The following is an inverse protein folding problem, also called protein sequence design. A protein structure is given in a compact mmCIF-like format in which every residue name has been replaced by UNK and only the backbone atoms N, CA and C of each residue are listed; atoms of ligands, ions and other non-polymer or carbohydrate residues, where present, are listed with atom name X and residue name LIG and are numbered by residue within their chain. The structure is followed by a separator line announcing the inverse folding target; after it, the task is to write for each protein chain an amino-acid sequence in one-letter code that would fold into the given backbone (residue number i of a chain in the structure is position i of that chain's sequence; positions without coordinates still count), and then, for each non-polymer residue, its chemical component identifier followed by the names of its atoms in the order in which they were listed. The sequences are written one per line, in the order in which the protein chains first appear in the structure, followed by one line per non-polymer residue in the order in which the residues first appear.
data_IF_389590254249
#
_entry.id   IF_389590254249
#
_cell.length_a   1.000
_cell.length_b   1.000
_cell.length_c   1.000
_cell.angle_alpha   90.00
_cell.angle_beta   90.00
_cell.angle_gamma   90.00
#
_symmetry.space_group_name_H-M   'P 1'
#
loop_
_entity.id
_entity.type
_entity.pdbx_description
1 polymer ?
#
# COMPACT_ATOMS: atom_id res chain seq x y z
N UNK A 1 -11.81 -3.65 24.30
CA UNK A 1 -11.66 -2.90 22.71
C UNK A 1 -11.83 -4.23 21.70
N UNK A 2 -12.83 -3.97 21.11
CA UNK A 2 -12.62 -5.06 20.11
C UNK A 2 -11.24 -4.90 18.66
N UNK A 3 -11.31 -6.11 18.62
CA UNK A 3 -9.74 -5.91 17.49
C UNK A 3 -9.65 -7.07 16.56
N UNK A 4 -9.58 -6.98 15.64
CA UNK A 4 -8.35 -8.17 14.56
C UNK A 4 -7.31 -8.12 14.80
N UNK A 5 -6.81 -9.54 15.92
CA UNK A 5 -5.53 -9.63 16.12
C UNK A 5 -4.60 -10.78 15.16
N UNK A 6 -3.67 -10.35 14.87
CA UNK A 6 -2.85 -11.91 14.57
C UNK A 6 -2.29 -11.99 15.35
N UNK A 7 -2.22 -13.43 15.33
CA UNK A 7 -1.41 -14.13 16.58
C UNK A 7 -0.40 -14.97 15.98
N UNK A 8 0.97 -15.40 16.72
CA UNK A 8 2.19 -15.92 16.39
C UNK A 8 1.37 -17.19 16.37
N UNK A 9 1.04 -18.34 15.32
CA UNK A 9 0.48 -19.60 15.40
C UNK A 9 0.73 -20.48 14.43
N UNK A 10 2.19 -20.45 14.31
CA UNK A 10 3.00 -21.88 13.10
C UNK A 10 1.87 -22.50 12.31
N UNK A 11 0.81 -23.44 12.89
CA UNK A 11 0.05 -24.05 12.13
C UNK A 11 -1.11 -23.27 11.40
N UNK A 12 -1.46 -22.43 12.36
CA UNK A 12 -2.25 -21.85 11.74
C UNK A 12 -2.35 -21.10 10.37
N UNK A 13 -0.87 -20.42 10.49
CA UNK A 13 -0.17 -19.88 9.58
C UNK A 13 0.31 -20.45 8.01
N UNK A 14 0.79 -21.87 8.82
CA UNK A 14 0.45 -23.21 7.57
C UNK A 14 -0.61 -23.58 6.85
N UNK A 15 -1.72 -23.74 7.37
CA UNK A 15 -3.02 -23.31 6.90
C UNK A 15 -3.57 -22.14 6.07
N UNK A 16 -3.35 -20.91 6.47
CA UNK A 16 -3.39 -19.66 5.62
C UNK A 16 -2.61 -19.75 4.32
N UNK A 17 -1.12 -20.24 4.23
CA UNK A 17 -0.50 -20.27 3.34
C UNK A 17 -1.11 -21.20 2.19
N UNK A 18 -1.59 -22.40 2.50
CA UNK A 18 -2.04 -23.88 1.51
C UNK A 18 -3.20 -22.85 1.15
N UNK A 19 -4.53 -22.44 2.08
CA UNK A 19 -5.82 -21.97 1.91
C UNK A 19 -5.89 -20.32 0.77
N UNK A 20 -4.83 -19.61 1.07
CA UNK A 20 -4.58 -18.29 -0.11
C UNK A 20 -3.70 -18.35 -1.51
N UNK A 21 -3.04 -19.78 -1.44
CA UNK A 21 -2.69 -20.53 -2.80
C UNK A 21 -3.74 -21.04 -3.92
N UNK A 22 -5.13 -21.56 -2.58
CA UNK A 22 -5.78 -21.83 -3.80
C UNK A 22 -6.82 -21.08 -4.21
N UNK A 23 -6.92 -19.99 -3.33
CA UNK A 23 -8.39 -19.04 -3.13
C UNK A 23 -7.74 -17.64 -2.12
N UNK A 24 -7.42 -17.09 -3.19
CA UNK A 24 -6.77 -15.21 -2.12
C UNK A 24 -7.69 -15.10 -1.28
N UNK A 25 -7.61 -14.39 -0.02
CA UNK A 25 -8.15 -14.36 0.57
C UNK A 25 -8.57 -15.09 2.10
N UNK A 26 -8.20 -16.82 1.48
CA UNK A 26 -8.94 -17.54 2.25
C UNK A 26 -8.34 -18.08 3.24
N UNK A 27 -7.30 -17.43 3.69
CA UNK A 27 -6.30 -17.07 5.11
C UNK A 27 -6.86 -16.54 5.99
N UNK A 28 -7.82 -15.97 6.02
CA UNK A 28 -8.74 -15.01 6.80
C UNK A 28 -9.69 -16.19 7.65
N UNK A 29 -10.16 -16.96 7.23
CA UNK A 29 -11.21 -18.20 7.49
C UNK A 29 -10.29 -18.98 8.65
N UNK A 30 -8.87 -19.51 7.74
CA UNK A 30 -8.16 -20.33 8.88
C UNK A 30 -6.97 -20.05 9.36
N UNK A 31 -6.58 -19.01 9.17
CA UNK A 31 -4.97 -18.21 9.71
C UNK A 31 -5.37 -17.83 10.88
N UNK A 32 -4.50 -17.16 11.35
CA UNK A 32 -4.19 -16.81 12.58
C UNK A 32 -4.98 -15.62 13.52
N UNK A 33 -5.60 -15.13 12.42
CA UNK A 33 -6.47 -14.03 12.12
C UNK A 33 -7.86 -14.27 13.06
N UNK A 34 -8.10 -13.05 14.20
CA UNK A 34 -9.57 -13.42 14.59
C UNK A 34 -10.34 -12.08 14.95
N UNK A 35 -11.07 -11.92 15.08
CA UNK A 35 -11.86 -10.77 15.89
C UNK A 35 -11.72 -11.28 17.41
N UNK A 36 -11.24 -10.31 18.35
CA UNK A 36 -11.14 -10.52 19.72
C UNK A 36 -11.80 -9.18 20.65
N UNK A 37 -11.72 -9.29 21.90
CA UNK A 37 -11.91 -8.49 22.97
C UNK A 37 -10.29 -8.51 23.62
N UNK A 38 -9.44 -7.32 23.55
CA UNK A 38 -8.48 -6.82 23.89
C UNK A 38 -8.49 -5.61 24.89
N UNK A 39 -7.32 -6.28 25.66
CA UNK A 39 -7.10 -4.43 26.49
C UNK A 39 -6.84 -3.52 25.23
N UNK A 40 -6.89 -1.87 25.49
CA UNK A 40 -6.49 -1.34 24.83
C UNK A 40 -4.74 -1.03 24.53
N UNK A 41 -4.08 -0.17 23.86
CA UNK A 41 -2.63 -0.33 23.69
C UNK A 41 -2.39 0.70 24.98
N UNK A 42 -1.37 0.77 25.74
CA UNK A 42 -0.81 1.31 27.00
C UNK A 42 -0.20 2.66 26.00
N UNK A 43 -0.29 3.87 26.61
CA UNK A 43 0.69 5.36 25.98
C UNK A 43 2.21 5.07 26.42
N UNK A 44 2.99 4.62 25.15
CA UNK A 44 4.56 4.35 25.79
C UNK A 44 4.85 5.55 26.70
N UNK A 45 4.28 6.79 26.43
CA UNK A 45 5.18 8.24 26.83
C UNK A 45 4.50 9.43 26.45
N UNK A 46 5.04 10.94 26.44
CA UNK A 46 5.08 11.65 26.31
C UNK A 46 4.53 11.84 24.21
N UNK A 47 3.70 12.72 24.38
CA UNK A 47 3.22 12.76 22.15
C UNK A 47 2.88 11.67 22.47
N UNK A 48 2.40 11.17 22.51
CA UNK A 48 1.72 9.76 21.98
C UNK A 48 -0.11 10.01 22.51
N UNK A 49 -0.61 9.50 21.84
CA UNK A 49 -2.56 9.83 21.78
C UNK A 49 -3.15 8.38 20.95
N UNK A 50 -4.44 8.64 21.94
CA UNK A 50 -5.57 7.81 21.51
C UNK A 50 -6.29 8.32 19.73
N UNK A 51 -6.05 6.79 19.28
CA UNK A 51 -6.83 7.00 17.97
C UNK A 51 -7.83 6.68 17.47
N UNK A 52 -9.38 7.14 17.75
CA UNK A 52 -10.23 6.39 17.07
C UNK A 52 -10.84 6.18 15.78
N UNK A 53 -10.47 4.45 15.24
CA UNK A 53 -10.58 4.53 13.37
C UNK A 53 -11.73 4.93 13.46
N UNK A 54 -12.43 5.68 12.49
CA UNK A 54 -13.47 5.90 11.22
C UNK A 54 -13.97 4.65 10.24
N UNK A 55 -12.47 4.86 9.85
CA UNK A 55 -12.33 4.31 8.99
C UNK A 55 -11.01 3.31 8.09
N UNK A 56 -10.66 2.14 7.71
CA UNK A 56 -9.24 1.40 8.22
C UNK A 56 -9.65 0.68 6.76
N UNK A 57 -8.58 1.10 5.27
CA UNK A 57 -7.96 0.71 4.61
C UNK A 57 -7.37 -0.89 4.45
N UNK A 58 -7.85 -2.04 3.58
CA UNK A 58 -7.52 -3.28 3.54
C UNK A 58 -6.55 -3.08 2.36
N UNK A 59 -5.09 -3.50 2.63
CA UNK A 59 -4.13 -3.18 1.71
C UNK A 59 -3.51 -4.63 0.96
N UNK A 60 -2.88 -4.60 -0.25
CA UNK A 60 -2.15 -6.09 -0.83
C UNK A 60 -1.14 -6.49 0.37
N UNK A 61 -0.37 -5.22 1.24
CA UNK A 61 0.08 -6.42 2.17
C UNK A 61 -0.36 -6.92 3.72
N UNK A 62 -1.62 -6.51 3.58
CA UNK A 62 -2.19 -7.00 4.71
C UNK A 62 -2.82 -8.26 3.76
N UNK A 63 -3.07 -8.36 2.68
CA UNK A 63 -3.63 -9.90 2.23
C UNK A 63 -2.44 -10.72 2.09
N UNK A 64 -1.70 -10.64 1.86
CA UNK A 64 -0.27 -11.17 1.80
C UNK A 64 0.01 -11.72 3.01
N UNK A 65 -0.21 -10.94 4.13
CA UNK A 65 0.47 -11.51 5.77
C UNK A 65 -1.19 -12.43 6.09
N UNK A 66 -1.96 -12.14 5.48
CA UNK A 66 -2.82 -13.21 5.92
C UNK A 66 -2.83 -14.55 5.62
N UNK A 67 -3.00 -14.43 4.18
CA UNK A 67 -2.61 -15.51 3.10
C UNK A 67 -1.12 -15.99 3.33
N UNK A 68 -0.26 -15.86 4.59
CA UNK A 68 0.91 -16.02 4.49
C UNK A 68 1.84 -16.24 3.47
N UNK A 69 1.77 -15.39 2.36
CA UNK A 69 2.87 -15.14 1.56
C UNK A 69 3.99 -13.80 1.44
N UNK A 70 3.50 -12.92 2.03
CA UNK A 70 4.82 -11.63 3.01
C UNK A 70 6.13 -12.55 2.92
N UNK A 71 7.23 -11.69 2.48
CA UNK A 71 8.29 -12.00 2.42
C UNK A 71 8.59 -12.10 4.09
N UNK A 72 9.50 -13.58 4.67
CA UNK A 72 10.25 -13.16 5.59
C UNK A 72 11.19 -12.30 6.25
N UNK A 73 11.56 -11.40 5.00
CA UNK A 73 12.49 -10.34 5.60
C UNK A 73 12.08 -9.59 6.06
N UNK A 74 10.47 -9.71 6.42
CA UNK A 74 9.82 -8.46 7.34
C UNK A 74 9.37 -9.09 8.44
N UNK A 75 10.06 -10.44 8.90
CA UNK A 75 10.04 -11.17 10.38
C UNK A 75 10.26 -10.81 11.17
N UNK A 76 11.67 -9.95 11.14
CA UNK A 76 12.47 -9.47 12.93
C UNK A 76 11.83 -7.76 12.78
N UNK A 77 10.77 -7.39 12.17
CA UNK A 77 10.92 -5.93 11.75
C UNK A 77 8.87 -5.97 12.34
N UNK A 78 8.40 -7.09 13.12
CA UNK A 78 7.26 -7.18 13.41
C UNK A 78 6.99 -8.01 14.90
N UNK A 79 6.38 -7.55 15.88
CA UNK A 79 5.81 -7.72 16.97
C UNK A 79 4.54 -8.77 17.10
N UNK A 80 4.58 -9.75 17.53
CA UNK A 80 3.40 -10.42 17.87
C UNK A 80 2.77 -10.53 19.60
N UNK A 81 1.38 -10.25 20.24
CA UNK A 81 0.19 -10.29 18.61
C UNK A 81 0.24 -9.12 18.13
N UNK A 82 -0.66 -8.55 17.37
CA UNK A 82 -0.06 -7.33 16.36
C UNK A 82 -1.81 -7.61 16.02
N UNK A 83 -2.90 -6.07 15.29
CA UNK A 83 -3.55 -5.48 15.05
C UNK A 83 -3.43 -5.05 13.65
N UNK A 84 -4.00 -5.57 12.36
CA UNK A 84 -3.86 -4.91 11.05
C UNK A 84 -3.97 -4.01 10.93
N UNK A 85 -4.20 -3.19 9.95
CA UNK A 85 -4.61 -1.99 9.21
C UNK A 85 -3.71 -0.69 9.62
N UNK A 86 -3.10 0.25 8.78
CA UNK A 86 -2.07 1.25 8.20
C UNK A 86 -2.48 2.32 7.47
N UNK A 87 -3.64 2.15 7.08
CA UNK A 87 -4.35 3.24 6.27
C UNK A 87 -5.52 3.84 6.58
N UNK A 88 -5.72 4.23 7.87
CA UNK A 88 -6.34 5.34 8.98
C UNK A 88 -7.15 6.66 9.04
N UNK A 89 -8.13 6.78 8.89
CA UNK A 89 -8.73 7.78 9.67
C UNK A 89 -9.64 8.01 10.60
N UNK A 90 -8.99 8.50 11.68
CA UNK A 90 -9.83 8.05 12.87
C UNK A 90 -10.01 9.80 13.52
N UNK A 91 -10.45 9.75 15.00
CA UNK A 91 -10.56 11.21 15.76
C UNK A 91 -9.89 11.18 17.00
N UNK A 92 -9.26 11.85 17.52
CA UNK A 92 -8.71 12.06 18.23
C UNK A 92 -9.92 12.02 19.81
N UNK A 93 -9.15 12.28 21.02
CA UNK A 93 -10.05 12.51 22.08
C UNK A 93 -10.48 13.72 21.87
N UNK A 94 -9.92 14.94 21.55
CA UNK A 94 -10.55 16.36 21.36
C UNK A 94 -11.50 16.33 20.75
N UNK A 95 -11.92 15.46 19.17
CA UNK A 95 -12.90 15.66 18.59
C UNK A 95 -11.70 15.53 17.18
N UNK A 96 -10.92 16.42 17.13
CA UNK A 96 -10.11 16.62 15.54
C UNK A 96 -10.10 15.44 15.20
N UNK A 97 -10.22 15.12 13.86
CA UNK A 97 -10.13 14.58 12.63
C UNK A 97 -8.53 14.05 11.77
N UNK A 98 -7.97 13.25 11.91
CA UNK A 98 -7.00 13.11 11.40
C UNK A 98 -6.65 11.55 10.70
N UNK A 99 -5.67 11.81 9.77
CA UNK A 99 -4.72 10.18 9.26
C UNK A 99 -3.96 9.88 9.57
N UNK A 100 -3.44 8.63 9.57
CA UNK A 100 -2.16 8.38 10.54
C UNK A 100 -1.04 8.32 9.62
N UNK A 101 0.30 8.73 9.64
CA UNK A 101 1.40 8.50 8.99
C UNK A 101 2.01 6.87 9.94
N UNK A 102 1.84 5.73 9.30
CA UNK A 102 1.89 4.74 10.25
C UNK A 102 3.44 4.40 10.65
N UNK A 103 4.55 5.28 9.61
CA UNK A 103 5.61 4.46 9.87
C UNK A 103 6.36 4.80 11.38
N UNK A 104 6.72 3.67 12.16
CA UNK A 104 7.14 4.12 13.66
C UNK A 104 8.95 4.29 13.44
N UNK A 105 9.04 5.94 13.32
CA UNK A 105 10.59 6.16 12.48
C UNK A 105 10.85 6.73 14.56
N UNK A 106 12.56 7.24 14.41
CA UNK A 106 13.23 7.20 15.27
C UNK A 106 11.81 8.11 16.65
N UNK A 107 11.64 9.57 15.99
CA UNK A 107 10.32 9.91 17.12
C UNK A 107 9.73 9.65 17.68
N UNK A 108 8.79 8.16 16.69
CA UNK A 108 7.74 7.64 17.37
C UNK A 108 8.68 6.72 18.35
N UNK A 109 9.44 6.55 18.15
CA UNK A 109 10.25 5.34 19.03
C UNK A 109 11.05 5.74 20.06
N UNK A 110 10.83 7.28 20.54
CA UNK A 110 11.35 7.94 21.28
C UNK A 110 12.45 8.20 21.28
N UNK A 111 13.58 7.81 20.51
CA UNK A 111 15.01 7.76 19.94
C UNK A 111 15.70 8.96 19.87
N UNK A 112 16.43 9.72 20.70
CA UNK A 112 17.24 10.58 20.68
C UNK A 112 18.79 10.40 20.71
N UNK A 113 19.69 10.68 20.09
CA UNK A 113 19.38 11.76 18.69
C UNK A 113 18.96 10.67 17.39
N UNK A 114 18.35 10.83 16.81
CA UNK A 114 17.57 10.33 15.55
C UNK A 114 18.65 9.99 14.82
N UNK A 115 18.38 9.04 13.50
CA UNK A 115 19.20 8.26 12.73
C UNK A 115 19.49 9.40 11.79
N UNK A 116 20.40 9.21 11.18
CA UNK A 116 20.63 10.45 9.77
C UNK A 116 19.64 10.53 8.67
N UNK A 117 18.78 9.47 8.37
CA UNK A 117 17.45 9.20 7.48
C UNK A 117 16.52 10.29 8.40
N UNK A 118 16.30 9.55 9.23
CA UNK A 118 15.27 10.27 9.90
C UNK A 118 15.45 12.10 10.62
N UNK A 119 16.58 12.05 11.00
CA UNK A 119 17.18 13.74 10.76
C UNK A 119 16.83 14.25 9.53
N UNK A 120 17.03 13.69 8.37
CA UNK A 120 16.81 14.45 6.59
C UNK A 120 15.64 13.77 6.73
N UNK A 121 14.65 13.88 7.17
CA UNK A 121 12.79 13.56 6.71
C UNK A 121 12.39 12.56 6.32
N UNK A 122 13.14 11.29 5.48
CA UNK A 122 13.25 10.44 4.85
C UNK A 122 13.13 8.85 6.03
N UNK A 123 12.00 9.24 6.89
CA UNK A 123 11.35 8.12 7.77
C UNK A 123 11.48 6.93 7.36
N UNK A 124 10.55 6.45 5.69
CA UNK A 124 10.68 5.38 5.30
C UNK A 124 12.08 4.41 5.21
N UNK A 125 13.62 5.62 5.54
CA UNK A 125 14.62 4.59 5.90
C UNK A 125 15.39 4.73 6.96
N UNK A 126 14.27 4.59 7.85
CA UNK A 126 14.98 4.34 9.70
C UNK A 126 15.37 3.17 9.60
N UNK A 127 16.86 3.25 10.44
CA UNK A 127 17.42 2.21 10.57
C UNK A 127 17.46 1.62 12.26
N UNK A 128 16.63 2.74 12.42
CA UNK A 128 16.24 1.82 14.05
C UNK A 128 14.91 0.90 14.38
N UNK A 129 14.25 0.42 13.43
CA UNK A 129 12.77 0.13 13.47
C UNK A 129 12.60 -0.95 14.50
N UNK A 130 13.71 -1.52 15.20
CA UNK A 130 13.47 -2.83 16.02
C UNK A 130 14.22 -1.94 17.77
N UNK A 131 14.54 -0.79 18.00
CA UNK A 131 14.69 0.05 18.70
C UNK A 131 14.05 0.91 19.54
N UNK A 132 14.19 1.40 20.79
CA UNK A 132 13.65 2.30 21.11
C UNK A 132 12.11 1.70 22.24
N UNK A 133 11.39 2.89 22.56
CA UNK A 133 9.98 2.22 23.30
C UNK A 133 9.16 1.17 23.00
N UNK A 134 9.02 0.97 22.20
CA UNK A 134 8.25 0.37 21.45
C UNK A 134 8.45 -0.81 21.15
N UNK A 135 7.61 -1.87 20.80
CA UNK A 135 8.52 -3.22 20.00
C UNK A 135 8.71 -3.16 18.34
N UNK A 136 9.43 -4.28 18.05
CA UNK A 136 9.86 -4.15 16.74
C UNK A 136 8.54 -3.80 16.13
N UNK A 137 8.74 -2.78 15.00
CA UNK A 137 7.54 -2.86 14.15
C UNK A 137 8.01 -1.48 13.16
N UNK A 138 7.23 -2.19 11.73
CA UNK A 138 7.77 -1.21 10.44
C UNK A 138 7.25 0.13 10.72
N UNK A 139 5.66 -0.41 11.02
CA UNK A 139 4.30 0.09 11.12
C UNK A 139 3.60 0.13 12.29
N UNK A 140 2.72 0.85 12.53
CA UNK A 140 1.30 0.76 13.02
C UNK A 140 0.75 -0.37 12.09
N UNK A 141 -0.17 -1.23 12.97
CA UNK A 141 -1.07 -2.25 12.13
C UNK A 141 0.29 -3.71 12.07
N UNK A 142 1.44 -3.32 12.31
CA UNK A 142 1.98 -4.53 12.23
C UNK A 142 3.18 -4.34 13.70
N UNK A 143 2.79 -3.78 14.68
CA UNK A 143 3.88 -3.73 15.93
C UNK A 143 2.27 -4.02 16.80
N UNK A 144 3.09 -4.47 18.20
CA UNK A 144 2.46 -5.25 18.78
C UNK A 144 1.90 -3.93 19.92
N UNK A 145 3.09 -3.10 19.99
CA UNK A 145 2.79 -1.73 21.18
C UNK A 145 1.34 -0.73 20.87
N UNK A 146 1.63 -0.70 19.24
CA UNK A 146 0.37 0.72 19.06
C UNK A 146 -0.91 0.26 18.38
N UNK A 147 -1.04 -1.45 18.32
CA UNK A 147 -2.30 -1.67 17.69
C UNK A 147 -2.47 -1.30 16.25
N UNK A 148 -3.30 -1.31 15.44
CA UNK A 148 -3.99 -0.92 14.23
C UNK A 148 -5.56 -0.60 13.48
N UNK A 149 -5.34 0.18 12.50
CA UNK A 149 -6.19 0.49 12.27
C UNK A 149 -7.58 -0.57 12.21
N UNK A 150 -7.36 -1.97 12.21
CA UNK A 150 -8.74 -2.44 12.21
C UNK A 150 -9.07 -3.05 13.72
N UNK A 151 -9.20 -2.07 14.68
CA UNK A 151 -9.97 -2.18 15.58
C UNK A 151 -10.51 -1.19 16.41
N UNK A 152 -11.36 -0.69 17.83
CA UNK A 152 -12.04 0.45 17.48
C UNK A 152 -11.22 1.51 18.49
N UNK A 153 -9.60 1.29 19.00
CA UNK A 153 -9.04 2.02 19.61
C UNK A 153 -7.66 1.47 19.02
N UNK A 154 -6.68 3.02 18.63
CA UNK A 154 -5.26 2.92 18.57
C UNK A 154 -4.51 3.82 18.92
N UNK A 155 -3.35 3.60 19.18
CA UNK A 155 -2.52 4.70 19.19
C UNK A 155 -1.14 5.25 18.34
N UNK A 156 -0.83 6.41 18.26
CA UNK A 156 -0.09 7.13 17.53
C UNK A 156 0.70 8.00 18.31
N UNK A 157 1.98 8.32 17.41
CA UNK A 157 2.62 9.74 17.90
C UNK A 157 2.07 10.99 17.75
N UNK A 158 1.95 12.11 18.01
CA UNK A 158 1.93 13.66 17.66
C UNK A 158 2.58 13.67 16.10
N UNK A 159 3.75 12.87 16.04
CA UNK A 159 4.50 13.60 14.65
C UNK A 159 3.83 12.15 13.59
N UNK A 160 3.20 11.25 13.77
CA UNK A 160 2.24 10.30 12.89
C UNK A 160 1.18 11.11 12.49
N UNK A 161 0.53 12.50 12.92
CA UNK A 161 -0.91 12.64 13.21
C UNK A 161 -0.82 13.99 11.90
N UNK A 162 -1.80 13.64 10.77
CA UNK A 162 -2.23 14.62 9.53
C UNK A 162 -3.62 15.12 9.74
N UNK A 163 -3.87 16.48 10.37
CA UNK A 163 -5.13 16.68 10.46
C UNK A 163 -5.95 16.70 9.28
N UNK A 164 -7.26 16.22 9.41
CA UNK A 164 -8.22 16.53 8.07
C UNK A 164 -9.01 17.43 7.87
N UNK A 165 -9.64 18.05 6.67
CA UNK A 165 -10.37 18.73 6.48
C UNK A 165 -11.43 18.75 6.61
N UNK A 166 -12.77 19.62 7.78
CA UNK A 166 -14.05 18.64 7.47
C UNK A 166 -14.76 19.09 6.25
N UNK A 167 -14.09 19.79 5.08
CA UNK A 167 -14.89 18.85 4.05
C UNK A 167 -14.29 18.17 3.35
N UNK A 168 -13.07 17.01 3.51
CA UNK A 168 -12.81 16.08 3.02
C UNK A 168 -13.66 14.40 3.85
N UNK A 169 -14.34 13.91 2.68
CA UNK A 169 -14.81 12.71 3.60
C UNK A 169 -13.86 11.88 4.03
N UNK A 170 -14.33 10.83 4.79
CA UNK A 170 -13.64 9.89 5.27
C UNK A 170 -13.17 8.95 4.57
N UNK A 171 -14.10 8.57 3.05
CA UNK A 171 -13.43 7.36 2.04
C UNK A 171 -12.30 8.00 1.32
N UNK A 172 -11.81 9.60 1.41
CA UNK A 172 -11.36 10.48 0.38
C UNK A 172 -9.97 10.41 1.57
N UNK A 173 -10.15 10.63 2.70
CA UNK A 173 -9.21 10.55 3.78
C UNK A 173 -8.47 9.18 4.36
N UNK A 174 -9.27 7.70 3.92
CA UNK A 174 -8.96 6.44 4.17
C UNK A 174 -7.66 6.75 3.06
N UNK A 175 -7.95 7.47 1.92
CA UNK A 175 -6.68 7.03 1.07
C UNK A 175 -5.80 7.79 0.81
N UNK A 176 -5.56 8.86 1.40
CA UNK A 176 -4.14 9.66 1.84
C UNK A 176 -2.96 8.95 1.67
N UNK A 177 -3.20 7.95 2.92
CA UNK A 177 -1.55 6.38 3.16
C UNK A 177 -1.35 6.19 1.83
N UNK A 178 -2.32 5.37 0.77
CA UNK A 178 -1.57 4.75 -0.17
C UNK A 178 -1.72 6.28 -1.26
N UNK A 179 -2.26 7.23 -0.87
CA UNK A 179 -1.88 8.27 -2.39
C UNK A 179 -0.23 8.65 -1.89
N UNK A 180 -0.03 8.72 -0.65
CA UNK A 180 1.95 8.88 -0.13
C UNK A 180 2.20 7.83 -1.00
N UNK A 181 2.37 6.90 -0.64
CA UNK A 181 2.92 5.94 -1.33
C UNK A 181 3.17 6.04 -2.76
N UNK A 182 1.90 6.10 -3.80
CA UNK A 182 1.98 6.57 -5.33
C UNK A 182 2.63 8.12 -5.62
N UNK A 183 2.76 8.94 -4.87
CA UNK A 183 3.40 10.32 -4.70
C UNK A 183 4.92 10.09 -4.74
N UNK A 184 5.08 8.84 -3.83
CA UNK A 184 6.71 9.31 -3.50
C UNK A 184 7.29 8.17 -4.69
N UNK A 185 6.71 7.71 -5.17
CA UNK A 185 6.77 6.76 -6.09
C UNK A 185 7.12 7.41 -7.70
N UNK A 186 6.25 8.56 -8.23
CA UNK A 186 5.50 9.09 -8.69
C UNK A 186 6.94 10.19 -8.94
N UNK A 187 7.36 10.75 -7.74
CA UNK A 187 8.54 11.69 -7.53
C UNK A 187 9.88 11.01 -7.68
N UNK A 188 10.04 10.00 -8.50
CA UNK A 188 11.23 8.89 -8.73
C UNK A 188 11.52 8.85 -10.11
N UNK A 189 9.96 8.99 -10.88
CA UNK A 189 10.43 8.35 -12.15
C UNK A 189 10.81 10.11 -12.88
N UNK A 190 12.00 9.44 -13.59
CA UNK A 190 12.15 10.91 -14.28
C UNK A 190 12.57 10.42 -16.10
N UNK A 191 11.13 10.90 -16.73
CA UNK A 191 10.95 9.84 -17.69
C UNK A 191 9.58 11.21 -18.54
N UNK A 192 9.40 11.22 -19.63
CA UNK A 192 8.43 11.32 -20.68
C UNK A 192 7.15 10.73 -21.18
N UNK A 193 7.64 9.38 -20.90
CA UNK A 193 7.16 8.18 -21.54
C UNK A 193 7.30 6.94 -20.13
N UNK A 194 5.87 6.65 -20.07
CA UNK A 194 5.88 5.54 -18.77
C UNK A 194 5.43 4.73 -18.65
N UNK A 195 5.42 3.15 -18.58
CA UNK A 195 3.97 2.85 -18.55
C UNK A 195 3.78 1.82 -16.94
N UNK A 196 2.66 1.69 -16.59
CA UNK A 196 2.16 1.44 -15.08
C UNK A 196 1.68 0.46 -15.53
N UNK A 197 2.20 -0.55 -14.63
CA UNK A 197 1.56 -2.17 -14.68
C UNK A 197 0.45 -2.25 -13.28
N UNK A 198 -0.23 -2.77 -13.88
CA UNK A 198 -1.33 -3.14 -12.76
C UNK A 198 -1.92 -1.84 -12.55
N UNK A 199 -3.59 -1.73 -12.61
CA UNK A 199 -4.89 -0.55 -12.81
C UNK A 199 -5.36 -1.32 -11.27
N UNK A 200 -4.68 -1.61 -9.91
CA UNK A 200 -5.18 -1.92 -8.89
C UNK A 200 -5.41 -0.44 -7.90
N UNK A 201 -5.64 -0.01 -6.69
CA UNK A 201 -5.68 1.22 -5.99
C UNK A 201 -4.50 1.30 -6.17
N UNK A 202 -3.10 1.11 -6.22
CA UNK A 202 -2.23 1.79 -5.78
C UNK A 202 -1.31 2.40 -7.35
N UNK A 203 -2.05 1.02 -8.56
CA UNK A 203 -1.94 1.65 -9.78
C UNK A 203 -2.63 3.16 -10.35
N UNK A 204 -4.01 3.24 -9.54
CA UNK A 204 -4.94 4.13 -10.23
C UNK A 204 -4.21 5.31 -9.59
N UNK A 205 -3.90 5.10 -8.55
CA UNK A 205 -3.11 6.41 -7.98
C UNK A 205 -1.69 6.81 -8.24
N UNK A 206 -0.93 5.99 -8.20
CA UNK A 206 0.11 6.05 -9.22
C UNK A 206 0.15 7.00 -10.74
N UNK A 207 -0.62 6.51 -11.41
CA UNK A 207 -1.34 7.35 -12.73
C UNK A 207 -1.74 8.75 -12.43
N UNK A 208 -2.82 8.75 -11.31
CA UNK A 208 -2.84 10.28 -11.08
C UNK A 208 -1.50 10.77 -10.57
N UNK A 209 -1.32 10.38 -9.79
CA UNK A 209 0.53 11.39 -8.88
C UNK A 209 1.47 11.68 -10.25
N UNK A 210 1.13 10.42 -11.38
CA UNK A 210 2.31 10.89 -12.46
C UNK A 210 1.83 12.07 -13.72
N UNK A 211 0.44 12.33 -13.45
CA UNK A 211 -0.20 13.08 -14.36
C UNK A 211 -0.26 14.34 -14.04
N UNK A 212 -0.15 13.98 -12.19
CA UNK A 212 -0.10 15.47 -11.64
C UNK A 212 0.80 16.20 -11.39
N UNK A 213 1.88 15.32 -11.36
CA UNK A 213 3.59 15.57 -11.52
C UNK A 213 3.92 16.26 -12.69
N UNK A 214 3.78 15.47 -13.86
CA UNK A 214 3.92 16.25 -15.40
C UNK A 214 2.55 16.00 -16.20
N UNK A 215 1.90 17.23 -16.35
CA UNK A 215 1.25 17.15 -17.26
C UNK A 215 0.98 16.57 -18.57
N UNK A 216 2.14 16.65 -19.37
CA UNK A 216 2.68 15.98 -20.54
C UNK A 216 3.19 14.91 -20.80
N UNK A 217 3.11 13.87 -19.63
CA UNK A 217 3.84 12.87 -20.02
C UNK A 217 2.86 11.57 -20.10
N UNK A 218 3.57 10.56 -21.26
CA UNK A 218 2.70 10.12 -22.34
C UNK A 218 2.56 8.88 -21.46
N UNK A 219 1.61 8.50 -20.53
CA UNK A 219 1.31 7.32 -19.23
C UNK A 219 0.47 6.35 -20.19
N UNK A 220 1.12 4.81 -20.41
CA UNK A 220 0.40 4.11 -20.80
C UNK A 220 0.04 3.25 -19.81
N UNK A 221 -1.32 2.02 -19.38
CA UNK A 221 -1.45 1.82 -18.26
C UNK A 221 -1.55 0.09 -18.65
N UNK A 222 -1.73 -0.91 -17.89
CA UNK A 222 -2.56 -1.79 -17.78
C UNK A 222 -3.14 -2.32 -17.00
N UNK A 223 -4.43 -2.62 -17.55
CA UNK A 223 -5.52 -3.03 -16.75
C UNK A 223 -6.16 -4.10 -17.45
N UNK A 224 -6.79 -5.48 -16.39
CA UNK A 224 -6.78 -6.59 -16.36
C UNK A 224 -9.21 -6.08 -16.83
N UNK A 225 -9.96 -5.59 -16.11
CA UNK A 225 -11.06 -5.74 -15.72
C UNK A 225 -11.34 -4.12 -16.36
N UNK A 226 -12.51 -3.77 -17.07
CA UNK A 226 -13.33 -3.01 -17.94
C UNK A 226 -13.14 -1.62 -16.61
N UNK A 227 -14.20 -1.36 -15.93
CA UNK A 227 -13.73 -0.69 -14.70
C UNK A 227 -13.03 -0.11 -14.65
N UNK A 228 -11.31 -0.75 -14.09
CA UNK A 228 -10.18 -0.24 -14.00
C UNK A 228 -10.00 0.62 -15.34
N UNK A 229 -9.83 -0.18 -16.09
CA UNK A 229 -9.35 0.58 -17.65
C UNK A 229 -10.00 1.86 -17.83
N UNK A 230 -11.88 2.16 -17.70
CA UNK A 230 -11.94 3.45 -17.40
C UNK A 230 -11.53 4.02 -16.45
N UNK A 231 -11.15 3.80 -15.18
CA UNK A 231 -10.68 4.61 -14.07
C UNK A 231 -9.19 4.84 -14.20
N UNK A 232 -8.45 4.25 -14.95
CA UNK A 232 -7.17 4.80 -15.33
C UNK A 232 -7.26 5.48 -16.66
N UNK A 233 -8.34 5.70 -17.64
CA UNK A 233 -7.70 6.70 -18.51
C UNK A 233 -8.62 8.24 -17.78
N UNK A 234 -9.64 8.13 -16.92
CA UNK A 234 -10.37 9.17 -16.18
C UNK A 234 -9.21 9.99 -15.42
N UNK A 235 -8.12 9.16 -14.73
CA UNK A 235 -7.27 9.62 -13.93
C UNK A 235 -5.36 9.90 -14.32
N UNK A 236 -5.85 9.89 -15.88
CA UNK A 236 -4.60 10.40 -16.66
C UNK A 236 -3.77 9.77 -17.63
N UNK A 237 -4.17 8.27 -17.58
CA UNK A 237 -3.57 7.64 -18.58
C UNK A 237 -4.01 7.68 -19.80
N UNK A 238 -3.35 7.55 -20.82
CA UNK A 238 -2.82 8.11 -22.67
C UNK A 238 -3.70 7.06 -22.92
N UNK A 239 -3.49 5.93 -22.24
CA UNK A 239 -3.54 4.49 -23.24
C UNK A 239 -3.41 3.39 -22.34
N UNK A 240 -4.94 2.54 -22.14
CA UNK A 240 -5.16 1.96 -21.35
C UNK A 240 -5.04 0.00 -21.88
N UNK A 241 -4.32 -0.96 -21.97
CA UNK A 241 -4.34 -2.17 -22.40
C UNK A 241 -4.24 -3.05 -21.48
N UNK A 242 -4.79 -4.63 -22.49
CA UNK A 242 -5.02 -5.54 -21.52
C UNK A 242 -2.98 -6.00 -21.28
N UNK A 243 -2.46 -6.28 -20.06
CA UNK A 243 -1.80 -6.86 -19.55
C UNK A 243 -1.11 -7.83 -20.51
N UNK A 244 -1.79 -8.56 -21.27
CA UNK A 244 -0.92 -9.90 -22.77
C UNK A 244 -0.56 -8.63 -23.63
N UNK A 245 -1.55 -7.51 -23.65
CA UNK A 245 -1.17 -6.64 -24.98
C UNK A 245 -0.07 -5.86 -25.20
N UNK A 246 0.76 -5.37 -23.84
CA UNK A 246 1.36 -4.30 -23.26
C UNK A 246 2.69 -4.45 -24.14
N UNK A 247 3.26 -5.88 -24.54
CA UNK A 247 4.44 -5.89 -25.31
C UNK A 247 4.44 -5.63 -26.75
N UNK A 248 3.57 -5.75 -26.94
CA UNK A 248 2.75 -5.50 -28.87
C UNK A 248 2.38 -3.64 -28.83
N UNK A 249 2.24 -3.14 -27.79
CA UNK A 249 1.29 -2.02 -27.89
C UNK A 249 3.19 -0.78 -27.62
N UNK A 250 3.77 -1.41 -26.68
CA UNK A 250 4.73 -0.63 -26.46
C UNK A 250 5.72 -0.64 -27.77
N UNK A 251 5.78 -2.16 -28.66
CA UNK A 251 6.56 -1.97 -29.29
C UNK A 251 6.17 -1.09 -30.87
N UNK A 252 4.83 -1.17 -31.02
CA UNK A 252 4.06 -0.19 -32.11
C UNK A 252 4.47 1.86 -31.98
N UNK A 253 4.45 1.59 -30.13
CA UNK A 253 4.57 3.03 -29.96
C UNK A 253 5.76 3.79 -30.07
N UNK A 254 7.16 2.69 -29.76
CA UNK A 254 8.42 2.80 -29.24
C UNK A 254 9.48 2.92 -30.44
N UNK A 255 8.36 1.86 -31.71
CA UNK A 255 9.20 1.58 -32.89
C UNK A 255 10.51 0.42 -32.88
N UNK A 256 10.35 -0.34 -31.59
CA UNK A 256 10.91 -1.41 -31.14
C UNK A 256 11.12 -2.52 -32.18
N UNK A 257 11.95 -3.43 -32.06
CA UNK A 257 11.92 -5.04 -32.82
C UNK A 257 11.45 -5.63 -31.88
N UNK A 258 10.92 -6.89 -31.70
CA UNK A 258 10.88 -8.02 -31.34
C UNK A 258 11.93 -8.94 -31.21
N UNK A 259 12.36 -9.80 -30.77
CA UNK A 259 13.75 -10.53 -30.62
C UNK A 259 12.81 -12.03 -30.12
N UNK A 260 12.94 -13.18 -30.95
CA UNK A 260 12.83 -14.56 -30.75
C UNK A 260 12.39 -14.93 -29.17
N UNK A 261 13.25 -14.17 -28.16
CA UNK A 261 13.03 -14.13 -27.13
C UNK A 261 11.70 -13.36 -26.44
N UNK A 262 11.11 -13.18 -27.47
CA UNK A 262 10.30 -11.79 -26.90
C UNK A 262 10.69 -10.57 -26.37
N UNK A 263 11.76 -10.32 -26.15
CA UNK A 263 12.59 -8.92 -25.78
C UNK A 263 12.05 -8.14 -26.45
N UNK A 264 12.00 -6.71 -26.24
CA UNK A 264 12.32 -5.84 -27.34
C UNK A 264 13.40 -5.22 -27.31
N UNK A 265 14.06 -4.95 -28.51
CA UNK A 265 15.13 -4.15 -29.02
C UNK A 265 15.51 -2.52 -28.25
N UNK A 266 14.01 -1.86 -28.19
CA UNK A 266 13.69 -0.67 -27.47
C UNK A 266 12.71 -0.78 -26.17
N UNK A 267 11.95 0.21 -26.05
CA UNK A 267 11.18 0.13 -24.91
C UNK A 267 10.97 1.27 -24.33
N UNK A 268 10.02 1.97 -23.36
CA UNK A 268 9.92 2.62 -22.75
C UNK A 268 10.88 2.97 -21.22
N UNK A 269 11.14 4.27 -21.41
CA UNK A 269 12.13 4.45 -20.34
C UNK A 269 12.12 4.32 -19.31
N UNK A 270 10.58 4.28 -18.35
CA UNK A 270 10.35 4.08 -17.51
C UNK A 270 9.74 3.24 -17.08
N UNK A 271 9.26 2.24 -16.17
CA UNK A 271 8.25 1.45 -15.89
C UNK A 271 8.22 1.40 -14.62
N UNK A 272 6.84 1.48 -14.08
CA UNK A 272 6.56 1.69 -12.92
C UNK A 272 5.46 0.01 -12.55
N UNK A 273 5.81 -0.72 -11.43
CA UNK A 273 5.08 -1.91 -11.68
C UNK A 273 4.46 -1.70 -10.00
N UNK A 274 2.86 -1.97 -10.01
CA UNK A 274 2.20 -1.88 -8.87
C UNK A 274 1.40 -3.45 -8.76
N UNK A 275 2.01 -4.20 -9.15
CA UNK A 275 1.99 -5.71 -9.07
C UNK A 275 2.57 -6.19 -8.24
N UNK A 276 3.83 -6.14 -8.51
CA UNK A 276 4.98 -6.88 -7.62
C UNK A 276 4.87 -8.12 -8.40
N UNK A 277 4.65 -8.92 -9.02
CA UNK A 277 4.45 -10.42 -9.18
C UNK A 277 5.86 -10.69 -10.33
N UNK A 278 6.28 -11.72 -10.29
CA UNK A 278 7.27 -12.69 -11.08
C UNK A 278 6.93 -12.05 -12.54
N UNK A 279 5.55 -11.97 -13.33
CA UNK A 279 5.23 -12.02 -14.59
C UNK A 279 5.42 -10.12 -14.58
N UNK A 280 4.43 -9.51 -13.93
CA UNK A 280 5.03 -8.19 -13.99
C UNK A 280 6.25 -7.79 -14.14
N UNK A 281 7.63 -8.59 -13.35
CA UNK A 281 8.41 -7.86 -13.25
C UNK A 281 9.60 -8.38 -14.26
N UNK A 282 8.96 -9.80 -14.47
CA UNK A 282 9.26 -10.26 -15.93
C UNK A 282 8.95 -8.97 -17.23
N UNK A 283 7.98 -8.72 -17.22
CA UNK A 283 7.16 -7.86 -18.41
C UNK A 283 7.65 -6.40 -18.41
N UNK A 284 8.49 -6.14 -17.15
CA UNK A 284 8.79 -4.64 -16.89
C UNK A 284 10.22 -4.94 -17.77
N UNK A 285 10.59 -5.97 -17.19
CA UNK A 285 12.18 -6.22 -18.17
C UNK A 285 12.36 -6.14 -19.51
N UNK A 286 10.89 -6.57 -20.51
CA UNK A 286 11.06 -7.06 -21.72
C UNK A 286 10.59 -5.81 -22.21
N UNK A 287 10.19 -4.73 -21.47
CA UNK A 287 9.72 -3.43 -22.16
C UNK A 287 10.30 -1.94 -21.67
N UNK A 288 11.23 -2.41 -21.20
CA UNK A 288 12.37 -1.54 -20.62
C UNK A 288 12.76 -1.20 -21.40
N UNK A 289 13.26 0.41 -21.77
CA UNK A 289 14.31 0.61 -22.74
C UNK A 289 15.40 0.45 -22.34
N UNK A 290 16.66 0.24 -22.88
CA UNK A 290 18.26 0.28 -22.52
C UNK A 290 18.39 1.60 -21.95
N UNK A 291 19.04 1.39 -20.76
CA UNK A 291 19.48 2.47 -19.61
C UNK A 291 18.11 3.24 -18.93
N UNK A 292 17.42 2.09 -19.16
CA UNK A 292 15.94 3.03 -18.32
C UNK A 292 15.64 2.37 -16.57
N UNK A 293 14.91 2.50 -16.34
CA UNK A 293 14.34 2.59 -14.82
C UNK A 293 13.15 1.83 -14.64
N UNK A 294 12.94 0.41 -14.18
CA UNK A 294 11.94 0.03 -13.20
C UNK A 294 11.73 0.37 -11.50
N UNK A 295 10.38 1.11 -11.30
CA UNK A 295 10.12 1.42 -10.24
C UNK A 295 8.86 0.29 -9.79
N UNK A 296 9.24 -0.63 -8.93
CA UNK A 296 8.89 -1.47 -7.62
C UNK A 296 8.15 -0.97 -7.47
N UNK A 297 6.99 -0.64 -7.01
CA UNK A 297 5.92 -0.10 -6.13
C UNK A 297 4.85 -1.36 -5.42
N UNK A 298 4.37 -2.00 -6.19
CA UNK A 298 3.99 -3.22 -5.19
C UNK A 298 5.03 -4.15 -5.13
N UNK A 299 4.01 -4.50 -4.09
CA UNK A 299 5.37 -5.28 -2.85
C UNK A 299 5.87 -7.00 -3.09
N UNK A 300 6.74 -6.73 -3.77
CA UNK A 300 7.16 -8.20 -4.24
C UNK A 300 7.55 -9.27 -3.10
N UNK A 301 7.09 -10.28 -3.49
CA UNK A 301 7.41 -11.60 -2.60
C UNK A 301 8.77 -11.97 -2.93
N UNK A 302 9.11 -13.35 -2.39
CA UNK A 302 9.98 -14.38 -3.08
C UNK A 302 9.84 -14.76 -4.54
N UNK A 303 10.23 -14.18 -5.26
CA UNK A 303 9.92 -14.67 -7.19
C UNK A 303 11.45 -14.74 -7.53
N UNK A 304 11.24 -15.68 -8.96
CA UNK A 304 12.21 -15.72 -9.37
C UNK A 304 12.20 -15.23 -10.85
N UNK A 305 13.32 -14.41 -11.19
CA UNK A 305 13.36 -13.59 -12.62
C UNK A 305 14.90 -13.96 -13.12
N UNK A 306 14.71 -13.76 -14.05
CA UNK A 306 16.40 -13.41 -14.79
C UNK A 306 16.63 -12.25 -14.87
N UNK A 307 17.95 -11.82 -14.57
CA UNK A 307 18.58 -10.87 -14.51
C UNK A 307 19.26 -10.60 -15.39
N UNK A 308 19.42 -11.34 -16.80
CA UNK A 308 20.34 -11.14 -18.10
C UNK A 308 20.02 -9.53 -18.38
N UNK A 309 18.48 -9.67 -18.41
CA UNK A 309 18.27 -8.08 -19.37
C UNK A 309 18.48 -6.83 -18.12
N UNK A 310 18.38 -7.07 -17.51
CA UNK A 310 18.67 -6.36 -16.43
C UNK A 310 20.42 -5.48 -16.56
N UNK A 311 21.25 -6.71 -16.53
CA UNK A 311 22.96 -6.67 -16.77
C UNK A 311 23.01 -6.00 -18.04
N UNK A 312 22.60 -6.56 -19.28
CA UNK A 312 23.04 -6.82 -20.38
C UNK A 312 22.24 -5.05 -21.28
N UNK A 313 21.40 -4.78 -20.71
CA UNK A 313 20.66 -3.76 -21.07
C UNK A 313 20.75 -2.40 -20.07
N UNK A 314 21.87 -2.79 -19.05
CA UNK A 314 22.04 -1.49 -17.93
C UNK A 314 20.71 -1.19 -17.57
N UNK A 315 19.31 -1.80 -17.36
CA UNK A 315 18.07 -1.71 -16.52
C UNK A 315 18.53 -1.26 -14.77
N UNK A 316 17.83 -0.29 -14.43
CA UNK A 316 17.74 0.06 -13.44
C UNK A 316 16.49 -0.40 -12.52
N UNK A 317 16.90 -1.17 -11.52
CA UNK A 317 15.46 -2.09 -10.62
C UNK A 317 15.70 -1.29 -9.40
N UNK A 318 14.82 -0.52 -9.24
CA UNK A 318 14.43 0.79 -7.81
C UNK A 318 13.43 0.34 -6.77
N UNK A 319 13.36 -0.13 -6.03
CA UNK A 319 12.12 -0.35 -4.89
C UNK A 319 11.41 1.43 -4.73
N UNK A 320 10.09 1.61 -4.53
CA UNK A 320 9.63 2.94 -4.04
C UNK A 320 8.53 2.51 -2.85
N UNK A 321 9.59 1.97 -1.56
CA UNK A 321 8.78 2.09 -0.20
C UNK A 321 8.75 3.16 0.66
N UNK A 322 6.97 2.89 0.53
CA UNK A 322 6.07 4.01 1.61
C UNK A 322 6.15 5.32 0.97
N UNK A 323 6.81 6.57 1.89
CA UNK A 323 6.47 7.76 1.74
C UNK A 323 7.38 8.18 2.55
N UNK A 324 8.01 10.01 2.51
CA UNK A 324 8.30 10.68 3.00
C UNK A 324 7.35 12.03 3.59
N UNK A 325 7.09 12.47 4.81
CA UNK A 325 6.33 13.39 5.53
C UNK A 325 5.58 14.15 4.87
N UNK A 326 6.06 14.92 3.24
CA UNK A 326 5.85 16.23 2.81
C UNK A 326 4.88 15.50 1.71
N UNK A 327 4.99 13.88 1.32
CA UNK A 327 4.12 12.87 0.68
C UNK A 327 2.64 13.19 0.97
N UNK A 328 2.64 13.31 2.62
CA UNK A 328 1.28 13.28 2.76
C UNK A 328 0.35 14.56 2.59
N UNK A 329 1.19 15.68 2.30
CA UNK A 329 0.42 16.83 2.58
C UNK A 329 -0.25 17.20 1.03
N UNK A 330 0.88 16.40 0.02
CA UNK A 330 0.30 16.71 -1.15
C UNK A 330 -0.45 15.45 -1.62
N UNK A 331 -0.72 14.46 -0.95
CA UNK A 331 -1.68 13.18 -1.04
C UNK A 331 -3.17 13.90 -0.63
N UNK A 332 -2.99 14.21 0.51
CA UNK A 332 -4.46 14.96 1.37
C UNK A 332 -5.01 15.96 0.30
N UNK A 333 -4.05 17.02 -0.44
CA UNK A 333 -4.37 17.94 -1.63
C UNK A 333 -4.88 17.00 -2.86
N UNK A 334 -4.17 15.89 -2.96
CA UNK A 334 -4.42 15.26 -4.35
C UNK A 334 -5.89 14.44 -3.87
N UNK A 335 -6.07 13.66 -3.23
CA UNK A 335 -7.39 12.84 -2.89
C UNK A 335 -8.38 14.12 -2.78
N UNK A 336 -8.55 15.79 -2.34
CA UNK A 336 -9.55 16.30 -2.50
C UNK A 336 -9.89 16.65 -4.29
N UNK A 337 -9.09 17.00 -4.37
CA UNK A 337 -8.67 17.55 -5.93
C UNK A 337 -9.60 16.86 -7.27
N UNK A 338 -9.01 15.29 -7.34
CA UNK A 338 -9.81 14.38 -7.50
C UNK A 338 -10.97 13.76 -7.23
N UNK A 339 -11.32 14.00 -6.07
CA UNK A 339 -12.68 12.90 -5.48
C UNK A 339 -12.46 11.60 -5.04
N UNK A 340 -11.02 11.41 -5.08
CA UNK A 340 -10.64 9.74 -4.84
C UNK A 340 -11.40 8.67 -3.48
N UNK A 341 -12.05 9.55 -2.76
CA UNK A 341 -13.06 9.01 -2.29
C UNK A 341 -13.96 7.93 -2.33
N UNK A 342 -14.45 8.70 -4.23
CA UNK A 342 -15.04 7.43 -4.87
C UNK A 342 -14.43 6.23 -4.85
N UNK A 343 -13.01 5.55 -5.45
CA UNK A 343 -12.44 4.46 -5.27
C UNK A 343 -12.45 3.53 -3.99
N UNK A 344 -13.47 3.95 -3.12
CA UNK A 344 -13.46 3.37 -2.19
C UNK A 344 -14.83 2.48 -2.62
N UNK A 345 -15.15 1.10 -2.55
CA UNK A 345 -15.98 0.41 -3.41
C UNK A 345 -17.05 -0.06 -2.53
N UNK A 346 -16.58 -0.77 -1.63
CA UNK A 346 -17.20 -1.10 -0.33
C UNK A 346 -16.60 -1.31 1.18
N UNK A 347 -17.27 -0.99 1.75
CA UNK A 347 -16.75 -0.62 3.51
C UNK A 347 -18.26 -1.98 4.64
N UNK A 348 -17.25 -2.77 4.99
CA UNK A 348 -17.70 -3.37 6.30
C UNK A 348 -17.25 -3.18 7.74
N UNK A 349 -18.12 -3.85 8.34
CA UNK A 349 -18.02 -3.63 9.90
C UNK A 349 -16.88 -5.02 10.32
N UNK A 350 -16.38 -4.88 11.27
CA UNK A 350 -15.40 -5.79 11.97
C UNK A 350 -15.51 -6.70 11.88
N UNK A 351 -16.80 -7.53 12.76
CA UNK A 351 -17.32 -8.97 12.57
C UNK A 351 -17.47 -9.30 10.97
N UNK A 352 -17.72 -8.68 9.74
CA UNK A 352 -17.54 -9.70 8.90
C UNK A 352 -16.27 -9.53 7.98
N UNK A 353 -15.00 -9.74 8.99
CA UNK A 353 -13.95 -9.31 8.75
C UNK A 353 -13.08 -10.70 7.08
N UNK A 354 -14.06 -11.54 7.71
CA UNK A 354 -14.19 -12.82 6.52
C UNK A 354 -14.53 -12.04 5.34
N UNK A 355 -15.68 -11.82 5.01
CA UNK A 355 -16.17 -11.36 3.76
C UNK A 355 -15.07 -9.86 3.28
N UNK A 356 -14.81 -8.99 4.13
CA UNK A 356 -14.21 -8.49 3.79
C UNK A 356 -12.92 -8.10 3.03
N UNK A 357 -12.31 -9.30 3.82
CA UNK A 357 -10.83 -9.44 3.36
C UNK A 357 -11.19 -10.32 1.59
N UNK A 358 -11.69 -10.91 2.09
CA UNK A 358 -12.41 -11.65 0.70
C UNK A 358 -12.55 -10.98 -0.71
N UNK A 359 -13.39 -9.60 -0.28
CA UNK A 359 -13.93 -8.86 -1.44
C UNK A 359 -12.82 -8.38 -1.65
N UNK A 360 -11.92 -7.92 -0.54
CA UNK A 360 -10.76 -7.30 -0.96
C UNK A 360 -9.91 -7.89 -1.82
N UNK A 361 -9.32 -9.19 -1.74
CA UNK A 361 -8.68 -9.86 -2.70
C UNK A 361 -9.31 -10.49 -4.16
N UNK A 362 -10.27 -10.10 -4.01
CA UNK A 362 -10.95 -10.18 -5.54
C UNK A 362 -11.74 -9.17 -5.73
N UNK A 363 -11.20 -8.06 -5.10
CA UNK A 363 -11.97 -6.71 -5.79
C UNK A 363 -11.78 -6.58 -7.32
N UNK A 364 -10.94 -6.44 -8.47
CA UNK A 364 -10.86 -6.35 -9.44
C UNK A 364 -11.71 -7.06 -10.53
N UNK A 365 -11.93 -9.02 -10.04
CA UNK A 365 -12.95 -9.50 -10.58
C UNK A 365 -14.45 -8.81 -9.98
N UNK A 366 -14.82 -8.34 -8.89
CA UNK A 366 -15.87 -8.15 -8.38
C UNK A 366 -16.40 -6.25 -8.49
N UNK A 367 -15.68 -5.79 -9.83
CA UNK A 367 -15.97 -4.64 -10.40
C UNK A 367 -15.62 -3.49 -8.92
N UNK A 368 -14.84 -3.83 -7.99
CA UNK A 368 -13.93 -2.88 -6.62
C UNK A 368 -13.10 -2.63 -6.77
N UNK A 369 -12.28 -1.62 -6.50
CA UNK A 369 -10.95 -1.30 -6.32
C UNK A 369 -10.59 -1.06 -4.54
N UNK A 370 -10.98 -0.29 -3.85
CA UNK A 370 -10.55 -0.23 -2.05
C UNK A 370 -11.39 -0.86 -1.44
N UNK A 371 -11.53 -1.77 -0.88
CA UNK A 371 -12.31 -1.95 0.33
C UNK A 371 -11.81 -1.77 1.54
N UNK A 372 -12.42 -1.27 2.71
CA UNK A 372 -12.12 -0.79 3.85
C UNK A 372 -13.11 -1.12 4.88
N UNK A 373 -12.63 -1.35 6.32
CA UNK A 373 -13.70 -1.55 7.29
C UNK A 373 -13.78 -0.53 7.94
N UNK A 374 -15.22 -0.39 8.18
CA UNK A 374 -16.37 1.26 9.00
C UNK A 374 -16.34 0.80 10.02
N UNK A 375 -15.32 1.37 10.92
CA UNK A 375 -15.92 1.26 12.80
C UNK A 375 -16.73 2.31 13.52
N UNK A 376 -17.29 3.14 12.25
CA UNK A 376 -18.17 4.79 13.12
C UNK A 376 -19.09 3.60 13.95
N UNK A 377 -19.82 2.86 13.52
CA UNK A 377 -21.10 2.59 14.23
C UNK A 377 -20.87 1.46 15.55
N UNK A 378 -19.60 1.02 15.78
CA UNK A 378 -18.85 0.16 16.62
C UNK A 378 -18.60 0.84 17.65
N UNK A 379 -17.71 2.29 17.35
CA UNK A 379 -17.44 3.14 19.02
C UNK A 379 -18.76 3.75 19.68
N UNK A 380 -20.19 3.64 18.88
CA UNK A 380 -21.24 4.25 19.20
C UNK A 380 -21.46 3.14 20.51
N UNK A 381 -21.04 1.70 20.70
CA UNK A 381 -21.32 0.31 21.31
C UNK A 381 -20.20 0.35 22.65
N UNK A 382 -19.14 0.83 22.30
CA UNK A 382 -18.18 0.61 23.07
C UNK A 382 -17.73 1.97 24.54
N UNK A 383 -19.51 2.72 23.69
CA UNK A 383 -19.20 4.11 25.07
C UNK A 383 -20.88 4.50 26.00
N UNK A 384 -21.41 2.79 26.17
CA UNK A 384 -22.08 2.59 26.93
C UNK A 384 -21.98 1.35 28.13
#
# INVERSE_FOLDING_TARGET
MKALTFSRKPAKFAAAMLAGRLSPGAGAKVGPLALRDVDPPELPGPGWTRVRPRLSGICGSDLATIDGTSSRWFEPLVSFPFTPGHEVVGDLDDGRRVVIVPVLSCVARGISPTCTPCAEGRINHCERLGYGQLEPGLQCGFCESTGGGWSTLMIAHQDQLVAVPDSLSDEAAVLVEPTACAIHAAAQVQADRVAVIGAGTLGLLTIAALRKANPTIELTATAKHPHQRALAAELGADSVVEPSELDRFVRARTGSMRLDSGQLTGGVPAVVDCVGSAESIAQALRITAPGGTIHAVGMPGVTTVDLTPLWQREVALRGAYAYQRPDFDAALRLVQELDLGRLVSATYPLRRYEDAINHAASAGRRGAVKIAFDLRAERERDSI
#
